data_IF_527649578400
#
_entry.id   IF_527649578400
#
_cell.length_a   1.000
_cell.length_b   1.000
_cell.length_c   1.000
_cell.angle_alpha   90.00
_cell.angle_beta   90.00
_cell.angle_gamma   90.00
#
_symmetry.space_group_name_H-M   'P 1'
#
loop_
_entity.id
_entity.type
_entity.pdbx_description
1 polymer ?
#
# COMPACT_ATOMS: atom_id res chain seq x y z
N UNK A 1 21.91 -59.06 26.61
CA UNK A 1 20.56 -57.85 26.49
C UNK A 1 21.21 -56.80 27.86
N UNK A 2 21.04 -55.59 27.06
CA UNK A 2 21.72 -54.46 28.02
C UNK A 2 21.32 -53.54 27.90
N UNK A 3 21.56 -52.11 28.72
CA UNK A 3 21.19 -51.05 28.84
C UNK A 3 20.93 -50.38 27.77
N UNK A 4 19.73 -49.41 27.35
CA UNK A 4 19.44 -48.41 26.33
C UNK A 4 19.68 -47.45 26.79
N UNK A 5 21.24 -46.75 26.02
CA UNK A 5 21.28 -45.30 26.18
C UNK A 5 21.52 -44.15 25.53
N UNK A 6 19.75 -43.80 25.79
CA UNK A 6 18.84 -43.22 24.75
C UNK A 6 19.18 -41.50 25.27
N UNK A 7 19.64 -41.11 26.58
CA UNK A 7 20.07 -40.11 27.07
C UNK A 7 21.59 -39.64 25.88
N UNK A 8 22.22 -40.21 26.12
CA UNK A 8 23.74 -39.97 25.42
C UNK A 8 23.78 -40.20 24.29
N UNK A 9 22.74 -40.92 23.66
CA UNK A 9 22.79 -40.82 21.72
C UNK A 9 22.25 -39.40 21.37
N UNK A 10 21.06 -38.85 22.42
CA UNK A 10 20.69 -37.75 21.96
C UNK A 10 21.09 -36.72 22.02
N UNK A 11 21.93 -36.79 23.28
CA UNK A 11 22.74 -35.19 23.46
C UNK A 11 24.16 -35.59 22.69
N UNK A 12 24.57 -36.58 21.90
CA UNK A 12 25.48 -36.44 21.01
C UNK A 12 24.95 -36.04 19.48
N UNK A 13 23.65 -36.34 19.52
CA UNK A 13 23.20 -35.96 17.95
C UNK A 13 23.22 -34.33 18.27
N UNK A 14 22.27 -34.08 19.48
CA UNK A 14 22.91 -32.16 19.87
C UNK A 14 24.23 -31.69 19.62
N UNK A 15 25.50 -32.51 20.02
CA UNK A 15 26.58 -32.12 19.54
C UNK A 15 27.19 -32.02 18.42
N UNK A 16 26.17 -33.31 17.11
CA UNK A 16 26.66 -33.48 15.99
C UNK A 16 26.07 -32.12 15.48
N UNK A 17 25.16 -31.16 15.99
CA UNK A 17 24.71 -30.11 15.35
C UNK A 17 22.95 -30.58 14.98
N UNK A 18 21.91 -31.38 15.45
CA UNK A 18 21.06 -31.73 15.50
C UNK A 18 20.22 -31.12 16.27
N UNK A 19 19.13 -30.56 15.48
CA UNK A 19 18.26 -29.26 16.29
C UNK A 19 17.25 -29.92 16.34
N UNK A 20 16.60 -30.50 15.29
CA UNK A 20 15.07 -30.90 15.26
C UNK A 20 14.90 -32.75 15.43
N UNK A 21 14.09 -33.18 16.36
CA UNK A 21 14.13 -34.58 16.51
C UNK A 21 12.47 -34.79 16.27
N UNK A 22 12.36 -36.03 15.35
CA UNK A 22 11.25 -36.74 14.84
C UNK A 22 11.08 -38.11 15.47
N UNK A 23 10.10 -38.28 16.14
CA UNK A 23 9.30 -39.72 16.74
C UNK A 23 8.85 -40.55 15.84
N UNK A 24 8.90 -41.51 15.52
CA UNK A 24 8.36 -42.13 14.59
C UNK A 24 7.63 -43.98 15.81
N UNK A 25 6.52 -43.59 15.95
CA UNK A 25 5.38 -44.07 16.71
C UNK A 25 4.38 -43.81 17.42
N UNK A 26 3.35 -44.56 17.88
CA UNK A 26 1.96 -44.50 17.62
C UNK A 26 1.72 -43.52 18.72
N UNK A 27 2.23 -42.56 19.79
CA UNK A 27 1.84 -41.87 20.54
C UNK A 27 2.89 -40.14 20.81
N UNK A 28 3.97 -40.73 21.15
CA UNK A 28 4.63 -39.39 21.03
C UNK A 28 5.63 -39.29 22.71
N UNK A 29 5.88 -40.55 23.13
CA UNK A 29 6.38 -40.71 24.45
C UNK A 29 7.85 -40.38 24.39
N UNK A 30 8.68 -40.45 23.62
CA UNK A 30 10.06 -39.79 23.57
C UNK A 30 10.50 -38.45 23.11
N UNK A 31 9.06 -37.87 22.65
CA UNK A 31 9.45 -36.40 22.15
C UNK A 31 9.31 -35.63 23.23
N UNK A 32 8.67 -35.61 24.24
CA UNK A 32 8.96 -35.05 25.33
C UNK A 32 10.33 -34.77 25.91
N UNK A 33 11.13 -36.01 26.12
CA UNK A 33 11.83 -35.83 26.74
C UNK A 33 13.47 -35.66 25.91
N UNK A 34 13.00 -35.54 24.19
CA UNK A 34 13.98 -34.65 23.34
C UNK A 34 13.74 -33.76 22.80
N UNK A 35 12.42 -32.48 23.24
CA UNK A 35 11.59 -31.68 22.43
C UNK A 35 11.26 -31.35 21.02
N UNK A 36 10.79 -33.12 20.43
CA UNK A 36 11.15 -33.71 19.51
C UNK A 36 9.33 -33.14 19.16
N UNK A 37 9.03 -33.60 17.30
CA UNK A 37 7.93 -33.54 16.60
C UNK A 37 7.26 -35.43 17.11
N UNK A 38 6.23 -36.04 18.14
CA UNK A 38 5.34 -37.02 17.15
C UNK A 38 5.17 -37.36 15.84
N UNK A 39 5.51 -38.42 15.19
CA UNK A 39 4.65 -38.28 14.06
C UNK A 39 3.46 -38.77 13.82
N UNK A 40 2.67 -39.75 15.06
CA UNK A 40 1.75 -39.76 14.55
C UNK A 40 1.04 -40.12 16.89
N UNK A 41 -0.32 -39.34 17.05
CA UNK A 41 -0.44 -39.45 18.45
C UNK A 41 -1.93 -40.57 18.56
N UNK A 42 -2.13 -41.00 19.64
CA UNK A 42 -3.32 -41.84 19.98
C UNK A 42 -4.49 -41.05 19.75
N UNK A 43 -5.81 -41.52 19.25
CA UNK A 43 -6.67 -41.28 18.74
C UNK A 43 -7.12 -40.11 17.99
N UNK A 44 -5.93 -39.34 17.51
CA UNK A 44 -5.74 -38.65 16.10
C UNK A 44 -5.82 -39.15 14.58
N UNK A 45 -6.51 -38.56 13.93
CA UNK A 45 -6.26 -39.22 12.70
C UNK A 45 -4.56 -39.35 12.29
N UNK A 46 -4.25 -39.80 11.70
CA UNK A 46 -2.81 -40.58 11.33
C UNK A 46 -1.92 -39.46 10.18
N UNK A 47 -2.86 -39.27 9.06
CA UNK A 47 -2.39 -38.16 7.76
C UNK A 47 -2.34 -37.00 8.68
N UNK A 48 -3.04 -36.91 9.23
CA UNK A 48 -3.65 -34.69 9.97
C UNK A 48 -2.04 -34.93 11.16
N UNK A 49 -1.86 -35.49 11.48
CA UNK A 49 -1.04 -35.79 12.59
C UNK A 49 0.54 -35.78 11.40
N UNK A 50 0.71 -36.85 10.43
CA UNK A 50 1.72 -37.26 9.77
C UNK A 50 2.25 -35.71 8.99
N UNK A 51 0.88 -34.77 8.40
CA UNK A 51 0.99 -33.88 7.67
C UNK A 51 1.75 -32.32 8.50
N UNK A 52 1.38 -32.44 9.88
CA UNK A 52 1.23 -31.26 11.02
C UNK A 52 2.97 -31.48 11.39
N UNK A 53 3.62 -32.97 11.67
CA UNK A 53 4.62 -33.13 11.78
C UNK A 53 5.76 -33.08 10.75
N UNK A 54 5.43 -33.07 9.45
CA UNK A 54 6.23 -32.78 8.04
C UNK A 54 5.54 -31.31 8.23
N UNK A 55 5.54 -30.85 8.69
CA UNK A 55 5.24 -28.81 8.45
C UNK A 55 5.97 -28.65 9.29
N UNK A 56 6.33 -29.17 10.96
CA UNK A 56 7.12 -29.05 11.76
C UNK A 56 8.44 -29.12 12.02
N UNK A 57 8.68 -30.51 11.21
CA UNK A 57 10.48 -30.79 10.95
C UNK A 57 10.97 -30.00 9.87
N UNK A 58 10.16 -29.27 9.01
CA UNK A 58 11.20 -28.47 7.89
C UNK A 58 11.14 -29.64 6.65
N UNK A 59 9.93 -30.54 6.59
CA UNK A 59 10.23 -31.78 5.78
C UNK A 59 9.67 -31.02 4.27
N UNK A 60 10.51 -31.62 2.75
CA UNK A 60 10.53 -31.21 1.81
C UNK A 60 8.68 -31.23 1.12
N UNK A 61 8.06 -30.55 0.88
CA UNK A 61 6.84 -30.29 0.48
C UNK A 61 6.66 -31.22 -0.96
N UNK A 62 7.52 -30.64 -1.58
CA UNK A 62 7.75 -30.99 -3.12
C UNK A 62 7.82 -32.84 -3.42
N UNK A 63 8.20 -33.68 -2.25
CA UNK A 63 8.52 -35.05 -2.62
C UNK A 63 7.31 -35.37 -2.07
N UNK A 64 6.34 -35.06 -0.74
CA UNK A 64 5.37 -35.34 -0.13
C UNK A 64 4.54 -35.28 -1.15
N UNK A 65 4.00 -33.86 -2.16
CA UNK A 65 3.27 -33.78 -2.95
C UNK A 65 3.02 -34.15 -4.39
N UNK A 66 4.15 -35.09 -4.68
CA UNK A 66 4.33 -35.48 -5.71
C UNK A 66 2.90 -35.63 -6.85
N UNK A 67 2.64 -35.04 -7.73
CA UNK A 67 1.22 -34.78 -8.74
C UNK A 67 0.23 -34.27 -8.53
N UNK A 68 0.71 -33.36 -7.19
CA UNK A 68 -0.14 -32.52 -6.57
C UNK A 68 -0.23 -31.30 -7.93
N UNK A 69 -1.16 -30.05 -8.11
CA UNK A 69 -1.53 -29.24 -8.96
C UNK A 69 -1.26 -27.89 -7.76
N UNK A 70 -0.35 -27.09 -7.88
CA UNK A 70 -0.26 -25.63 -7.12
C UNK A 70 -1.60 -24.91 -7.64
N UNK A 71 -1.97 -24.55 -6.54
CA UNK A 71 -3.63 -23.62 -6.40
C UNK A 71 -2.61 -22.30 -6.21
N UNK A 72 -3.41 -21.42 -7.11
CA UNK A 72 -3.01 -19.89 -6.81
C UNK A 72 -3.81 -19.61 -5.47
N UNK A 73 -3.39 -18.80 -4.82
CA UNK A 73 -3.90 -18.13 -3.22
C UNK A 73 -3.70 -16.84 -3.17
N UNK A 74 -4.46 -16.11 -2.87
CA UNK A 74 -4.72 -14.30 -2.65
C UNK A 74 -3.19 -13.79 -1.91
N UNK A 75 -2.19 -13.23 -2.53
CA UNK A 75 -1.38 -12.24 -2.46
C UNK A 75 -1.18 -11.64 -0.83
N UNK A 76 0.48 -11.54 -0.16
CA UNK A 76 -0.06 -11.08 0.77
C UNK A 76 -1.15 -10.06 1.21
N UNK A 77 -1.56 -9.87 2.04
CA UNK A 77 -2.54 -9.02 2.58
C UNK A 77 -1.78 -7.49 3.13
N UNK A 78 -1.23 -7.00 2.36
CA UNK A 78 -0.80 -5.70 2.68
C UNK A 78 -1.55 -4.98 3.39
N UNK A 79 -1.03 -4.50 4.81
CA UNK A 79 -2.19 -3.10 5.51
C UNK A 79 -1.50 -2.07 4.73
N UNK A 80 -2.85 -1.33 4.03
CA UNK A 80 -2.73 -0.15 3.14
C UNK A 80 -2.96 1.19 4.01
N UNK A 81 -1.73 1.52 4.27
CA UNK A 81 -2.03 2.73 5.12
C UNK A 81 -1.00 4.10 4.10
N UNK A 82 -1.71 5.05 4.15
CA UNK A 82 -1.50 6.16 3.20
C UNK A 82 -0.54 7.16 4.09
N UNK A 83 0.87 6.88 3.79
CA UNK A 83 2.39 7.42 4.23
C UNK A 83 2.87 8.99 3.25
N UNK A 84 2.27 9.08 2.53
CA UNK A 84 2.43 10.47 1.79
C UNK A 84 1.98 11.46 2.64
N UNK A 85 2.96 12.60 2.83
CA UNK A 85 2.69 13.72 3.22
C UNK A 85 1.52 14.73 3.21
N UNK A 86 0.44 14.83 4.14
CA UNK A 86 -0.24 15.76 4.24
C UNK A 86 -0.02 17.05 4.78
N UNK A 87 0.48 17.68 2.87
CA UNK A 87 0.62 19.15 3.43
C UNK A 87 -0.55 19.95 3.29
N UNK A 88 -0.59 20.81 4.49
CA UNK A 88 -1.99 21.55 4.50
C UNK A 88 -2.24 22.78 3.75
N UNK A 89 -2.77 23.03 2.51
CA UNK A 89 -1.82 24.40 2.07
C UNK A 89 -2.76 25.42 2.60
N UNK A 90 -1.28 26.04 2.84
CA UNK A 90 -1.55 27.45 3.28
C UNK A 90 -2.49 27.95 2.24
N UNK A 91 -3.32 28.99 2.29
CA UNK A 91 -4.03 29.75 0.90
C UNK A 91 -3.33 30.92 0.51
N UNK A 92 -3.31 29.73 -0.85
CA UNK A 92 -1.70 30.32 -2.05
C UNK A 92 -0.50 29.78 -0.82
N UNK A 93 -0.13 28.88 -0.98
CA UNK A 93 1.70 28.67 -1.16
C UNK A 93 2.24 29.90 -1.39
N UNK A 94 3.21 30.10 -0.39
CA UNK A 94 4.18 31.08 -1.24
C UNK A 94 4.86 30.73 -2.52
N UNK A 95 4.51 30.89 -3.93
CA UNK A 95 5.10 29.91 -4.70
C UNK A 95 5.94 30.50 -5.58
N UNK A 96 6.25 31.56 -4.93
CA UNK A 96 7.41 32.16 -5.03
C UNK A 96 8.75 31.56 -4.37
N UNK A 97 8.60 30.42 -3.11
CA UNK A 97 9.29 30.07 -2.49
C UNK A 97 9.86 28.53 -3.53
N UNK A 98 9.14 28.43 -4.43
CA UNK A 98 9.82 27.65 -5.39
C UNK A 98 10.08 28.23 -6.86
N UNK A 99 10.40 29.56 -6.48
CA UNK A 99 10.63 30.41 -7.85
C UNK A 99 9.51 30.55 -8.85
N UNK A 100 8.36 30.46 -8.43
CA UNK A 100 7.10 30.67 -9.56
C UNK A 100 6.81 32.44 -9.21
N UNK A 101 5.79 33.04 -9.65
CA UNK A 101 5.28 34.31 -9.71
C UNK A 101 4.27 33.70 -9.20
N UNK A 102 3.53 34.54 -8.21
CA UNK A 102 1.93 34.66 -7.96
C UNK A 102 1.48 35.29 -8.67
N UNK A 103 0.42 34.28 -8.83
CA UNK A 103 -1.14 34.96 -9.41
C UNK A 103 -1.89 35.93 -8.78
N UNK A 104 -1.75 36.49 -7.40
CA UNK A 104 -2.70 36.97 -6.57
C UNK A 104 -4.22 36.98 -6.96
N UNK A 105 -4.71 35.81 -6.62
CA UNK A 105 -5.69 35.56 -7.27
C UNK A 105 -6.26 34.67 -6.17
N UNK A 106 -7.71 34.34 -5.79
CA UNK A 106 -7.91 33.01 -4.56
C UNK A 106 -7.88 32.02 -5.90
N UNK A 107 -8.42 31.70 -6.83
CA UNK A 107 -8.22 30.40 -7.57
C UNK A 107 -6.79 29.77 -8.25
N UNK A 108 -5.91 31.20 -8.23
CA UNK A 108 -5.00 30.82 -9.21
C UNK A 108 -3.64 31.18 -8.27
N UNK A 109 -2.80 30.28 -8.00
CA UNK A 109 -1.59 30.15 -7.34
C UNK A 109 -0.14 30.45 -8.26
N UNK A 110 -0.07 30.33 -9.06
CA UNK A 110 1.17 30.27 -9.85
C UNK A 110 0.76 30.70 -10.82
N UNK A 111 2.27 31.63 -11.32
CA UNK A 111 2.16 32.02 -13.21
C UNK A 111 3.69 31.46 -14.22
N UNK A 112 3.46 30.60 -14.65
CA UNK A 112 4.70 30.40 -15.20
C UNK A 112 4.57 30.70 -16.92
N UNK A 113 5.91 31.59 -17.12
CA UNK A 113 6.31 31.50 -18.96
C UNK A 113 6.67 30.83 -19.44
N UNK A 114 6.19 30.40 -20.64
CA UNK A 114 6.94 29.12 -21.38
C UNK A 114 8.02 29.48 -22.12
N UNK A 115 9.45 29.23 -21.75
CA UNK A 115 10.73 29.56 -22.45
C UNK A 115 10.43 29.18 -23.68
N UNK A 116 9.66 28.41 -24.37
CA UNK A 116 9.73 28.69 -26.29
C UNK A 116 8.48 28.95 -26.73
N UNK A 117 7.86 29.85 -25.69
CA UNK A 117 6.52 30.77 -26.81
C UNK A 117 6.24 31.92 -25.39
N UNK A 118 5.84 32.70 -26.50
CA UNK A 118 5.40 33.91 -25.75
C UNK A 118 3.36 33.73 -25.21
N UNK A 119 3.96 31.95 -24.89
CA UNK A 119 2.10 31.86 -23.72
C UNK A 119 2.67 32.14 -22.19
N UNK A 120 1.75 31.82 -21.50
CA UNK A 120 1.77 32.35 -19.91
C UNK A 120 0.80 31.26 -19.52
N UNK A 121 1.46 29.96 -18.32
CA UNK A 121 0.11 28.84 -17.60
C UNK A 121 -0.08 29.71 -16.86
N UNK A 122 -1.63 29.73 -15.84
CA UNK A 122 -2.11 30.10 -14.60
C UNK A 122 -2.14 28.73 -14.10
N UNK A 123 -1.84 28.03 -12.91
CA UNK A 123 -1.96 27.32 -12.10
C UNK A 123 -2.76 27.69 -10.87
N UNK A 124 -3.50 26.72 -10.56
CA UNK A 124 -4.60 26.64 -9.22
C UNK A 124 -5.26 25.96 -8.74
N UNK A 125 -5.47 25.53 -7.61
CA UNK A 125 -6.47 24.44 -7.35
C UNK A 125 -7.92 24.85 -6.65
N UNK A 126 -8.81 24.00 -7.36
CA UNK A 126 -10.18 24.15 -7.29
C UNK A 126 -10.97 23.14 -6.76
N UNK A 127 -11.25 23.65 -5.20
CA UNK A 127 -11.50 22.47 -4.55
C UNK A 127 -12.78 22.73 -3.58
N UNK A 128 -13.49 21.83 -2.43
CA UNK A 128 -14.09 21.84 -1.55
C UNK A 128 -13.94 22.25 -0.29
N UNK A 129 -12.65 21.87 0.17
CA UNK A 129 -12.21 21.49 0.84
C UNK A 129 -11.40 23.55 1.36
N UNK A 130 -11.18 23.95 0.29
CA UNK A 130 -10.46 25.42 0.17
C UNK A 130 -11.50 26.37 -0.13
N UNK A 131 -12.05 25.86 -1.05
CA UNK A 131 -13.80 26.77 -1.59
C UNK A 131 -15.01 26.40 -1.30
N UNK A 132 -15.19 26.45 0.02
CA UNK A 132 -16.60 25.97 0.10
C UNK A 132 -17.61 26.31 -0.19
N UNK A 133 -17.58 27.83 -0.71
CA UNK A 133 -18.71 28.64 -1.45
C UNK A 133 -18.89 27.97 -2.60
N UNK A 134 -17.87 27.06 -3.53
CA UNK A 134 -18.40 26.12 -4.54
C UNK A 134 -19.29 25.53 -4.81
N UNK A 135 -20.17 24.91 -3.27
CA UNK A 135 -20.95 23.82 -2.98
C UNK A 135 -22.29 24.47 -3.81
N UNK A 136 -22.46 26.15 -3.27
CA UNK A 136 -23.73 26.50 -3.20
C UNK A 136 -24.04 26.88 -4.91
N UNK A 137 -23.00 26.15 -6.27
CA UNK A 137 -23.12 26.49 -7.48
C UNK A 137 -23.88 24.73 -7.93
N UNK A 138 -24.22 24.20 -7.17
CA UNK A 138 -25.04 22.82 -7.60
C UNK A 138 -26.18 22.83 -8.88
N UNK A 139 -25.77 22.19 -9.80
CA UNK A 139 -26.63 21.67 -11.02
C UNK A 139 -27.10 20.29 -11.00
N UNK A 140 -28.69 19.72 -11.31
CA UNK A 140 -28.68 18.53 -11.26
C UNK A 140 -28.45 17.56 -10.27
N UNK A 141 -27.53 18.06 -9.21
CA UNK A 141 -26.95 17.54 -7.83
C UNK A 141 -25.20 17.50 -8.27
N UNK A 142 -24.77 17.89 -9.13
CA UNK A 142 -23.61 18.19 -9.61
C UNK A 142 -22.92 19.43 -9.19
N UNK A 143 -21.80 19.31 -7.73
CA UNK A 143 -21.19 20.56 -8.03
C UNK A 143 -20.35 21.18 -9.13
N UNK A 144 -20.70 22.46 -10.03
CA UNK A 144 -19.92 22.74 -11.15
C UNK A 144 -19.27 24.33 -11.02
N UNK A 145 -18.13 24.38 -11.68
CA UNK A 145 -17.33 25.38 -11.42
C UNK A 145 -18.25 26.66 -12.07
N UNK A 146 -18.77 27.71 -11.32
CA UNK A 146 -19.45 28.63 -11.86
C UNK A 146 -19.07 29.23 -13.19
N UNK A 147 -19.75 29.82 -14.35
CA UNK A 147 -19.34 29.95 -15.75
C UNK A 147 -18.71 31.50 -15.46
N UNK A 148 -19.21 32.57 -13.99
CA UNK A 148 -19.10 33.45 -13.73
C UNK A 148 -17.40 33.87 -12.98
N UNK A 149 -17.38 32.48 -12.47
CA UNK A 149 -15.88 32.07 -11.87
C UNK A 149 -14.21 32.09 -13.04
N UNK A 150 -15.40 31.56 -14.03
CA UNK A 150 -14.46 31.34 -15.45
C UNK A 150 -13.85 32.36 -15.79
N UNK A 151 -14.93 33.14 -16.44
CA UNK A 151 -14.66 34.57 -16.67
C UNK A 151 -13.76 35.43 -15.71
N UNK A 152 -14.03 35.13 -14.59
CA UNK A 152 -12.95 35.99 -13.42
C UNK A 152 -10.96 35.73 -13.65
N UNK A 153 -11.00 34.00 -13.75
CA UNK A 153 -9.79 33.31 -14.14
C UNK A 153 -9.52 33.98 -15.59
N UNK A 154 -10.34 34.08 -16.63
CA UNK A 154 -9.59 35.04 -17.46
C UNK A 154 -9.40 36.39 -17.53
N UNK A 155 -10.07 37.21 -16.62
CA UNK A 155 -10.04 38.44 -16.46
C UNK A 155 -8.88 38.82 -16.25
N UNK A 156 -8.53 37.90 -15.11
CA UNK A 156 -7.19 37.74 -14.02
C UNK A 156 -6.03 37.38 -14.84
N UNK A 157 -5.87 36.44 -16.13
CA UNK A 157 -4.83 35.79 -16.92
C UNK A 157 -4.79 37.28 -18.15
N UNK A 158 -5.41 37.79 -18.34
CA UNK A 158 -5.98 39.02 -19.12
C UNK A 158 -4.89 40.12 -18.88
N UNK A 159 -5.41 40.71 -17.32
CA UNK A 159 -4.73 41.71 -16.67
C UNK A 159 -3.23 41.49 -16.85
N UNK A 160 -3.14 40.25 -16.34
CA UNK A 160 -1.99 39.91 -16.37
C UNK A 160 -0.37 39.89 -17.70
N UNK A 161 -1.14 39.62 -18.96
CA UNK A 161 -0.66 39.54 -20.03
C UNK A 161 -1.13 40.71 -20.74
N UNK A 162 -1.66 41.53 -19.94
CA UNK A 162 -1.63 42.86 -21.17
C UNK A 162 -3.49 43.21 -21.87
N UNK A 163 -4.07 41.74 -21.80
CA UNK A 163 -5.49 41.89 -22.93
C UNK A 163 -6.38 42.18 -21.49
N UNK A 164 -6.70 43.50 -21.40
CA UNK A 164 -7.79 43.97 -20.24
C UNK A 164 -9.49 43.72 -20.71
N UNK A 165 -9.91 43.16 -21.83
CA UNK A 165 -10.84 42.83 -22.47
C UNK A 165 -11.05 41.66 -22.70
N UNK A 166 -12.28 40.88 -22.40
CA UNK A 166 -12.71 40.09 -22.74
C UNK A 166 -14.19 40.29 -23.72
N UNK A 167 -14.11 39.63 -25.15
CA UNK A 167 -14.66 40.03 -26.14
C UNK A 167 -15.86 39.07 -26.40
N UNK A 168 -15.68 37.78 -26.00
CA UNK A 168 -16.56 36.52 -25.99
C UNK A 168 -15.91 35.25 -25.20
N UNK A 169 -16.63 34.83 -24.43
CA UNK A 169 -16.00 33.66 -23.92
C UNK A 169 -17.22 32.38 -24.50
N UNK A 170 -16.86 31.40 -24.66
CA UNK A 170 -17.40 30.14 -25.28
C UNK A 170 -16.91 28.95 -24.49
N UNK A 171 -17.69 28.33 -23.46
CA UNK A 171 -17.35 27.15 -22.64
C UNK A 171 -18.09 26.15 -23.46
N UNK A 172 -17.21 24.89 -23.70
CA UNK A 172 -17.38 23.72 -24.51
C UNK A 172 -17.56 22.05 -22.63
N UNK A 173 -18.92 21.48 -23.01
CA UNK A 173 -18.91 20.50 -21.94
C UNK A 173 -18.57 19.10 -22.87
#
# INVERSE_FOLDING_TARGET
REAVRFHDATEQLRADGVDTFLEIGPDGVLSALTDGVPLLRSGRPEVDNALAAAARSGARWPELLKGARLADIPTYAFQRDRYWPTVTPHRGGDVTAVGLAAADHPLLGAVVGLAESDATVFTGRVSLEEHPWLADHTISGTVLLPGAAMVELVLRAGDQVGCELVEELTLEA
#
